data_IF_895651930698
#
_entry.id   IF_895651930698
#
_cell.length_a   1.000
_cell.length_b   1.000
_cell.length_c   1.000
_cell.angle_alpha   90.00
_cell.angle_beta   90.00
_cell.angle_gamma   90.00
#
_symmetry.space_group_name_H-M   'P 1'
#
loop_
_entity.id
_entity.type
_entity.pdbx_description
1 polymer ?
#
# COMPACT_ATOMS: atom_id res chain seq x y z
N UNK A 1 1.83 -18.20 -8.97
CA UNK A 1 2.09 -19.60 -9.80
C UNK A 1 3.38 -19.63 -10.43
N UNK A 2 4.06 -18.30 -10.37
CA UNK A 2 5.62 -18.02 -10.70
C UNK A 2 6.63 -17.95 -9.78
N UNK A 3 6.04 -17.20 -8.36
CA UNK A 3 6.69 -17.39 -7.42
C UNK A 3 6.42 -18.25 -5.64
N UNK A 4 5.49 -19.63 -5.56
CA UNK A 4 5.12 -20.18 -5.21
C UNK A 4 6.15 -20.24 -3.51
N UNK A 5 7.23 -20.77 -4.28
CA UNK A 5 8.84 -21.41 -3.01
C UNK A 5 8.89 -20.07 -2.39
N UNK A 6 9.21 -18.88 -2.88
CA UNK A 6 9.41 -17.91 -2.21
C UNK A 6 8.23 -17.22 -1.21
N UNK A 7 6.68 -17.51 -1.81
CA UNK A 7 5.90 -16.80 -1.08
C UNK A 7 6.07 -17.73 0.64
N UNK A 8 6.32 -18.81 0.03
CA UNK A 8 6.25 -19.54 1.07
C UNK A 8 7.39 -19.41 2.13
N UNK A 9 8.37 -19.52 2.03
CA UNK A 9 9.50 -18.67 2.66
C UNK A 9 9.61 -17.45 3.05
N UNK A 10 8.94 -16.76 2.44
CA UNK A 10 8.41 -14.98 2.86
C UNK A 10 7.46 -15.35 4.22
N UNK A 11 6.81 -16.03 3.82
CA UNK A 11 5.86 -16.25 4.19
C UNK A 11 6.10 -16.80 6.15
N UNK A 12 6.72 -17.80 6.14
CA UNK A 12 7.24 -18.78 6.93
C UNK A 12 8.47 -17.82 7.84
N UNK A 13 9.35 -16.68 7.11
CA UNK A 13 9.81 -16.03 7.97
C UNK A 13 9.66 -14.97 8.52
N UNK A 14 7.65 -14.05 8.06
CA UNK A 14 7.60 -12.99 8.39
C UNK A 14 5.95 -12.95 9.69
N UNK A 15 5.22 -14.26 8.94
CA UNK A 15 3.58 -13.96 9.40
C UNK A 15 3.35 -15.25 10.36
N UNK A 16 4.01 -16.53 9.95
CA UNK A 16 3.81 -17.47 10.52
C UNK A 16 3.52 -17.41 11.99
N UNK A 17 2.61 -18.10 12.59
CA UNK A 17 2.54 -17.91 13.59
C UNK A 17 1.81 -16.43 14.30
N UNK A 18 1.61 -15.08 13.51
CA UNK A 18 1.20 -14.30 13.54
C UNK A 18 -0.55 -14.75 13.93
N UNK A 19 -1.21 -13.90 15.15
CA UNK A 19 -2.64 -14.31 15.12
C UNK A 19 -2.90 -16.36 14.83
N UNK A 20 -1.87 -16.84 15.01
CA UNK A 20 -2.00 -18.47 15.05
C UNK A 20 -2.81 -19.25 16.53
N UNK A 21 -3.13 -20.47 15.60
CA UNK A 21 -3.55 -21.43 16.71
C UNK A 21 -3.12 -21.34 17.99
N UNK A 22 -1.83 -20.87 18.74
CA UNK A 22 -1.64 -21.03 20.10
C UNK A 22 -1.79 -19.66 20.65
N UNK A 23 -2.68 -19.37 20.69
CA UNK A 23 -3.43 -18.67 21.94
C UNK A 23 -2.42 -17.69 23.57
N UNK A 24 -1.39 -17.13 23.00
CA UNK A 24 -1.33 -15.94 23.48
C UNK A 24 -1.60 -14.70 22.75
N UNK A 25 -2.55 -13.90 23.72
CA UNK A 25 -2.69 -12.68 22.76
C UNK A 25 -4.10 -12.69 22.29
N UNK A 26 -5.09 -13.65 22.45
CA UNK A 26 -6.36 -13.88 21.82
C UNK A 26 -7.61 -12.98 21.48
N UNK A 27 -7.55 -12.27 22.61
CA UNK A 27 -8.09 -10.65 22.74
C UNK A 27 -7.52 -9.89 21.38
N UNK A 28 -6.47 -9.43 21.29
CA UNK A 28 -5.76 -8.93 20.26
C UNK A 28 -6.34 -9.10 18.75
N UNK A 29 -6.29 -10.54 18.95
CA UNK A 29 -6.18 -11.16 17.48
C UNK A 29 -7.95 -11.18 16.80
N UNK A 30 -8.65 -11.28 18.06
CA UNK A 30 -10.18 -11.19 17.79
C UNK A 30 -10.55 -9.93 17.94
N UNK A 31 -9.75 -8.87 18.09
CA UNK A 31 -10.54 -7.46 17.79
C UNK A 31 -9.60 -7.37 16.45
N UNK A 32 -8.17 -7.63 16.12
CA UNK A 32 -7.67 -7.32 14.62
C UNK A 32 -8.51 -8.18 13.80
N UNK A 33 -9.28 -9.21 13.88
CA UNK A 33 -9.91 -9.72 13.13
C UNK A 33 -11.34 -9.47 12.84
N UNK A 34 -11.84 -8.81 13.58
CA UNK A 34 -13.34 -7.86 13.12
C UNK A 34 -13.05 -6.85 13.12
N UNK A 35 -12.17 -5.89 13.10
CA UNK A 35 -11.89 -4.71 12.57
C UNK A 35 -11.37 -5.26 11.12
N UNK A 36 -11.17 -5.85 10.66
CA UNK A 36 -10.51 -6.30 9.32
C UNK A 36 -11.70 -6.75 8.90
N UNK A 37 -12.32 -7.45 9.23
CA UNK A 37 -13.75 -7.97 8.93
C UNK A 37 -14.31 -7.09 8.35
N UNK A 38 -14.91 -6.24 9.40
CA UNK A 38 -15.57 -4.61 9.13
C UNK A 38 -14.94 -3.93 8.26
N UNK A 39 -13.86 -3.81 8.10
CA UNK A 39 -13.61 -3.07 6.88
C UNK A 39 -13.45 -3.37 5.40
N UNK A 40 -13.28 -4.87 5.51
CA UNK A 40 -13.52 -5.26 4.19
C UNK A 40 -15.23 -5.20 3.28
N UNK A 41 -16.16 -5.82 4.26
CA UNK A 41 -17.44 -5.59 4.54
C UNK A 41 -18.01 -4.19 3.97
N UNK A 42 -17.42 -3.29 4.99
CA UNK A 42 -17.48 -1.61 4.52
C UNK A 42 -16.84 -1.29 2.85
N UNK A 43 -16.41 -2.20 2.57
CA UNK A 43 -15.66 -1.34 1.30
C UNK A 43 -16.45 -1.91 0.23
N UNK A 44 -16.72 -3.04 0.40
CA UNK A 44 -17.68 -3.74 -0.24
C UNK A 44 -19.04 -3.60 -0.21
N UNK A 45 -19.38 -2.79 0.68
CA UNK A 45 -20.90 -1.99 0.24
C UNK A 45 -20.46 -0.91 0.01
N UNK A 46 -19.27 0.08 -0.07
CA UNK A 46 -18.98 1.11 -0.74
C UNK A 46 -19.45 1.12 -2.21
N UNK A 47 -18.68 -0.05 -2.48
CA UNK A 47 -18.08 -0.71 -4.01
C UNK A 47 -19.92 -0.98 -4.63
N UNK A 48 -21.24 -1.19 -4.12
CA UNK A 48 -22.15 -1.35 -4.47
C UNK A 48 -23.20 -0.66 -4.49
N UNK A 49 -22.63 0.73 -4.07
CA UNK A 49 -23.24 2.17 -3.81
C UNK A 49 -23.18 2.55 -5.21
N UNK A 50 -22.19 2.33 -5.89
CA UNK A 50 -21.84 3.54 -6.85
C UNK A 50 -21.48 4.86 -6.84
N UNK A 51 -21.12 5.35 -6.01
CA UNK A 51 -20.58 6.79 -6.07
C UNK A 51 -19.54 6.15 -6.20
N UNK A 52 -18.50 7.53 -6.27
CA UNK A 52 -16.64 7.74 -6.57
C UNK A 52 -16.42 6.29 -7.49
N UNK A 53 -17.13 6.37 -8.56
CA UNK A 53 -17.27 4.95 -9.46
C UNK A 53 -15.48 4.15 -9.52
N UNK A 54 -14.56 5.28 -10.35
CA UNK A 54 -13.65 5.19 -10.30
C UNK A 54 -12.06 5.13 -9.32
N UNK A 55 -12.45 5.20 -8.00
CA UNK A 55 -11.98 5.01 -6.86
C UNK A 55 -12.52 3.47 -6.68
N UNK A 56 -13.67 3.22 -6.60
CA UNK A 56 -14.07 1.82 -6.20
C UNK A 56 -13.77 0.74 -7.29
N UNK A 57 -13.72 1.63 -8.58
CA UNK A 57 -12.87 -0.04 -9.62
C UNK A 57 -11.43 0.21 -8.81
N UNK A 58 -10.77 0.62 -8.66
CA UNK A 58 -9.57 0.41 -8.54
C UNK A 58 -9.12 -0.40 -7.30
N UNK A 59 -9.85 -0.02 -6.10
CA UNK A 59 -10.08 -0.65 -4.90
C UNK A 59 -10.67 -2.00 -5.65
N UNK A 60 -11.07 -2.35 -5.87
CA UNK A 60 -11.80 -3.75 -6.53
C UNK A 60 -10.88 -4.29 -6.83
N UNK A 61 -10.37 -3.44 -8.39
CA UNK A 61 -9.47 -4.36 -8.78
C UNK A 61 -8.01 -4.99 -8.10
N UNK A 62 -7.92 -3.98 -6.81
CA UNK A 62 -6.74 -4.65 -6.38
C UNK A 62 -6.99 -5.50 -5.33
N UNK A 63 -7.96 -5.52 -4.28
CA UNK A 63 -8.86 -6.54 -3.65
C UNK A 63 -9.08 -8.22 -4.35
N UNK A 64 -9.66 -8.41 -5.99
CA UNK A 64 -9.27 -9.23 -7.04
C UNK A 64 -7.74 -9.67 -7.45
N UNK A 65 -6.82 -8.76 -7.30
CA UNK A 65 -5.32 -9.31 -7.60
C UNK A 65 -4.99 -10.02 -6.06
N UNK A 66 -5.62 -9.66 -5.03
CA UNK A 66 -5.24 -10.05 -3.85
C UNK A 66 -5.78 -11.52 -3.17
N UNK A 67 -7.07 -11.78 -3.80
CA UNK A 67 -7.70 -12.78 -4.13
C UNK A 67 -7.29 -13.70 -4.96
N UNK A 68 -7.32 -13.03 -6.31
CA UNK A 68 -6.38 -14.18 -7.41
C UNK A 68 -4.90 -15.05 -6.70
N UNK A 69 -4.50 -14.06 -6.02
CA UNK A 69 -2.76 -14.61 -5.55
C UNK A 69 -3.37 -15.61 -4.22
N UNK A 70 -4.36 -15.45 -4.17
CA UNK A 70 -4.58 -16.54 -2.42
C UNK A 70 -5.35 -18.04 -3.51
N UNK A 71 -6.03 -17.60 -4.35
CA UNK A 71 -6.65 -18.41 -5.02
C UNK A 71 -6.02 -19.55 -6.01
N UNK A 72 -4.61 -18.89 -6.53
CA UNK A 72 -3.48 -18.96 -7.51
C UNK A 72 -2.84 -20.07 -6.13
N UNK A 73 -2.54 -19.62 -5.24
CA UNK A 73 -1.14 -20.26 -4.18
C UNK A 73 -2.20 -21.69 -3.89
N UNK A 74 -3.13 -21.71 -3.40
CA UNK A 74 -4.26 -22.81 -2.96
C UNK A 74 -4.21 -24.22 -3.65
N UNK A 75 -4.13 -23.46 -5.48
CA UNK A 75 -4.55 -24.19 -6.57
C UNK A 75 -5.91 -24.47 -6.29
N UNK A 76 -6.83 -23.55 -6.34
CA UNK A 76 -8.49 -23.06 -6.39
C UNK A 76 -8.66 -22.17 -7.00
N UNK A 77 -8.71 -21.64 -8.49
CA UNK A 77 -9.39 -20.90 -8.99
C UNK A 77 -10.93 -20.53 -8.94
N UNK A 78 -11.24 -19.51 -8.84
CA UNK A 78 -12.29 -19.13 -8.50
C UNK A 78 -12.71 -17.50 -8.42
N UNK A 79 -12.73 -17.39 -10.35
CA UNK A 79 -13.12 -16.17 -10.38
C UNK A 79 -14.46 -15.06 -10.15
N UNK A 80 -14.88 -15.07 -9.20
CA UNK A 80 -15.93 -13.95 -8.49
C UNK A 80 -16.54 -13.33 -9.53
N UNK A 81 -17.99 -13.31 -9.47
CA UNK A 81 -18.84 -12.94 -10.24
C UNK A 81 -19.25 -11.53 -10.06
N UNK A 82 -19.60 -11.48 -8.57
CA UNK A 82 -20.34 -10.59 -7.69
C UNK A 82 -19.32 -10.44 -6.45
N UNK A 83 -19.89 -10.48 -5.65
CA UNK A 83 -19.62 -10.20 -3.72
C UNK A 83 -18.12 -10.68 -3.72
N UNK A 84 -17.11 -11.31 -2.53
CA UNK A 84 -15.85 -12.17 -2.94
C UNK A 84 -15.45 -11.74 -1.45
N UNK A 85 -15.09 -12.67 -0.48
CA UNK A 85 -14.40 -12.64 1.23
C UNK A 85 -13.15 -12.76 0.82
N UNK A 86 -12.18 -11.87 1.66
CA UNK A 86 -10.82 -12.40 1.64
C UNK A 86 -10.39 -12.83 3.18
N UNK A 87 -9.74 -13.69 3.43
CA UNK A 87 -9.23 -14.48 4.62
C UNK A 87 -8.35 -13.45 5.24
N UNK A 88 -9.18 -12.51 6.57
CA UNK A 88 -8.61 -11.69 7.36
C UNK A 88 -7.32 -12.10 7.52
N UNK A 89 -6.45 -13.07 7.83
CA UNK A 89 -5.73 -13.99 8.22
C UNK A 89 -4.99 -14.61 7.02
N UNK A 90 -5.30 -14.47 5.95
CA UNK A 90 -4.81 -15.06 4.68
C UNK A 90 -3.65 -14.11 4.35
N UNK A 91 -3.16 -14.28 3.06
CA UNK A 91 -2.54 -13.33 2.29
C UNK A 91 -2.86 -11.76 2.30
N UNK A 92 -3.89 -10.96 3.02
CA UNK A 92 -4.60 -9.95 3.41
C UNK A 92 -2.61 -9.43 4.39
N UNK A 93 -2.64 -10.41 5.30
CA UNK A 93 -1.86 -10.17 6.58
C UNK A 93 0.00 -9.58 5.29
N UNK A 94 0.12 -10.52 4.25
CA UNK A 94 1.75 -9.75 3.91
C UNK A 94 1.52 -8.42 2.81
N UNK A 95 0.05 -8.20 2.97
CA UNK A 95 -0.15 -6.76 2.63
C UNK A 95 -0.13 -5.89 3.69
N UNK A 96 -0.52 -5.80 5.37
CA UNK A 96 -0.62 -5.40 6.23
C UNK A 96 0.36 -5.13 6.71
N UNK A 97 1.43 -5.06 6.09
CA UNK A 97 3.26 -5.10 7.14
C UNK A 97 3.40 -3.70 7.66
N UNK A 98 2.94 -2.41 7.07
CA UNK A 98 3.05 -1.24 7.99
C UNK A 98 2.03 -0.69 8.35
N UNK A 99 0.48 -1.34 8.09
CA UNK A 99 -0.76 -0.85 8.88
C UNK A 99 -0.91 -1.48 9.78
N UNK A 100 -0.27 -2.76 10.36
CA UNK A 100 0.31 -3.84 11.46
C UNK A 100 0.90 -2.68 12.61
N UNK A 101 1.35 -2.09 12.48
CA UNK A 101 2.58 -1.37 13.63
C UNK A 101 1.42 -0.23 14.13
N UNK A 102 0.26 0.45 13.55
CA UNK A 102 -0.26 1.77 14.35
C UNK A 102 -1.30 0.76 14.45
N UNK A 103 -2.36 -0.56 13.77
CA UNK A 103 -3.10 -1.30 14.27
C UNK A 103 -2.77 -1.67 15.13
N UNK A 104 -1.46 -2.57 16.00
CA UNK A 104 -1.27 -3.38 17.35
C UNK A 104 -0.71 -2.20 18.22
N UNK A 105 -1.00 -0.81 17.86
CA UNK A 105 -0.96 -0.13 19.09
C UNK A 105 -2.34 0.74 19.12
N UNK A 106 -3.05 0.72 18.34
CA UNK A 106 -4.40 0.94 18.96
C UNK A 106 -5.50 0.67 19.27
N UNK A 107 -5.22 -1.27 19.07
CA UNK A 107 -5.92 -2.09 19.51
C UNK A 107 -4.70 -2.92 21.00
N UNK A 108 -4.32 -2.23 21.68
CA UNK A 108 -3.36 -2.55 22.84
C UNK A 108 -2.80 -3.92 22.58
N UNK A 109 -1.91 -4.87 21.73
CA UNK A 109 -1.28 -5.42 21.81
C UNK A 109 -0.22 -5.13 22.77
N UNK A 110 -0.14 -6.38 23.45
CA UNK A 110 0.64 -6.57 24.89
C UNK A 110 2.47 -6.48 24.70
N UNK A 111 2.55 -7.34 23.47
CA UNK A 111 4.13 -7.45 23.00
C UNK A 111 3.83 -7.00 21.54
N UNK A 112 3.85 -5.55 21.03
CA UNK A 112 4.22 -5.29 19.74
C UNK A 112 5.26 -5.85 18.93
N UNK A 113 4.88 -6.11 17.50
CA UNK A 113 6.40 -7.31 17.15
C UNK A 113 6.88 -5.84 15.73
N UNK A 114 7.87 -5.99 15.35
CA UNK A 114 8.37 -5.35 14.10
C UNK A 114 8.06 -5.39 13.16
N UNK A 115 6.72 -4.94 12.37
CA UNK A 115 6.70 -5.61 11.34
C UNK A 115 7.91 -5.12 10.25
N UNK A 116 7.72 -5.34 8.75
CA UNK A 116 8.26 -4.18 8.02
C UNK A 116 7.78 -2.84 7.99
N UNK A 117 8.49 -2.04 7.64
CA UNK A 117 7.78 -0.79 7.96
C UNK A 117 8.19 0.07 9.00
N UNK A 118 8.19 -1.29 9.93
CA UNK A 118 8.66 -0.47 11.74
C UNK A 118 9.98 0.18 11.46
N UNK A 119 10.13 1.37 12.67
CA UNK A 119 11.12 2.22 12.39
C UNK A 119 11.02 3.75 11.36
N UNK A 120 12.06 3.83 10.67
CA UNK A 120 12.07 5.02 9.70
C UNK A 120 13.08 5.06 8.85
N UNK A 121 12.37 4.93 7.52
CA UNK A 121 12.92 4.69 6.27
C UNK A 121 13.92 5.86 5.86
N UNK A 122 14.75 5.48 4.90
CA UNK A 122 15.86 7.30 4.97
C UNK A 122 15.49 7.25 2.96
N UNK A 123 15.36 8.44 2.64
CA UNK A 123 14.51 9.08 1.28
C UNK A 123 16.33 10.34 1.36
N UNK A 124 16.11 10.38 -0.23
CA UNK A 124 16.82 11.72 -0.62
C UNK A 124 16.44 11.74 -2.04
N UNK A 125 15.86 13.36 -2.34
CA UNK A 125 15.81 13.69 -3.62
C UNK A 125 16.47 14.93 -3.58
N UNK A 126 17.69 14.72 -4.65
CA UNK A 126 18.67 15.63 -4.87
C UNK A 126 18.98 16.21 -6.26
N UNK A 127 18.56 17.49 -6.48
CA UNK A 127 19.14 18.11 -7.61
C UNK A 127 20.73 18.31 -7.69
N UNK A 128 20.86 17.93 -8.70
CA UNK A 128 22.44 18.27 -8.95
C UNK A 128 22.77 19.70 -9.47
N UNK A 129 24.33 19.55 -9.39
CA UNK A 129 24.84 21.32 -9.64
C UNK A 129 24.20 21.55 -11.19
N UNK A 130 24.16 22.52 -11.67
CA UNK A 130 23.39 23.42 -13.10
C UNK A 130 22.48 22.83 -13.08
N UNK A 131 21.10 22.11 -12.31
CA UNK A 131 19.65 20.98 -12.57
C UNK A 131 20.39 20.21 -13.57
N UNK A 132 20.93 20.07 -14.11
CA UNK A 132 21.66 19.23 -15.12
C UNK A 132 20.47 17.15 -14.72
N UNK A 133 20.35 17.13 -13.62
CA UNK A 133 19.27 15.88 -13.46
C UNK A 133 18.78 15.87 -11.75
N UNK A 134 17.79 15.57 -11.79
CA UNK A 134 17.29 15.12 -10.86
C UNK A 134 17.15 13.74 -10.45
N UNK A 135 17.76 13.16 -9.02
CA UNK A 135 17.73 11.83 -8.42
C UNK A 135 16.97 11.78 -7.40
N UNK A 136 16.33 10.74 -7.27
CA UNK A 136 15.27 10.28 -6.12
C UNK A 136 16.14 8.93 -5.60
N UNK A 137 16.47 8.47 -4.35
CA UNK A 137 16.82 7.43 -3.96
C UNK A 137 16.22 7.33 -2.67
N UNK A 138 15.80 5.73 -2.13
CA UNK A 138 14.96 5.31 -0.76
C UNK A 138 15.79 4.41 -0.17
N UNK A 139 16.05 3.88 0.90
CA UNK A 139 17.01 2.95 1.68
C UNK A 139 15.56 2.21 3.01
N UNK A 140 15.06 1.37 3.05
CA UNK A 140 14.33 0.67 3.24
C UNK A 140 14.76 0.51 4.94
N UNK A 141 14.17 0.35 5.77
CA UNK A 141 14.88 -0.06 7.12
C UNK A 141 13.96 -1.34 7.71
N UNK A 142 13.96 -2.44 7.63
CA UNK A 142 13.39 -3.58 8.20
C UNK A 142 13.71 -4.76 8.79
N UNK A 143 13.53 -5.46 9.71
CA UNK A 143 13.88 -6.53 10.11
C UNK A 143 14.45 -7.40 9.48
N UNK A 144 16.10 -7.85 9.39
CA UNK A 144 16.58 -9.30 8.45
C UNK A 144 15.91 -10.13 7.94
N UNK A 145 14.94 -10.51 8.94
CA UNK A 145 13.81 -11.77 8.20
C UNK A 145 13.19 -11.75 6.83
N UNK A 146 13.00 -9.78 6.36
CA UNK A 146 12.29 -9.72 5.25
C UNK A 146 12.86 -9.97 3.83
N UNK A 147 14.59 -10.05 4.05
CA UNK A 147 14.97 -9.69 3.08
C UNK A 147 15.25 -10.80 1.93
N UNK A 148 14.08 -11.19 1.50
CA UNK A 148 13.35 -11.87 0.42
C UNK A 148 13.11 -10.69 -0.64
N UNK A 149 13.82 -10.32 -1.39
CA UNK A 149 13.52 -9.43 -2.22
C UNK A 149 12.94 -9.44 -4.33
N UNK A 150 11.87 -8.84 -4.28
CA UNK A 150 11.46 -9.02 -5.71
C UNK A 150 11.26 -7.66 -6.32
N UNK A 151 12.22 -7.41 -7.04
CA UNK A 151 11.58 -5.62 -8.21
C UNK A 151 10.84 -6.75 -8.71
N UNK A 152 9.24 -6.23 -8.84
CA UNK A 152 8.23 -5.91 -9.92
C UNK A 152 8.25 -5.05 -10.93
N UNK A 153 8.17 -5.91 -12.21
CA UNK A 153 7.38 -4.68 -12.84
C UNK A 153 5.76 -4.81 -13.35
N UNK A 154 5.10 -4.59 -12.69
CA UNK A 154 3.63 -4.67 -13.57
C UNK A 154 2.94 -3.99 -15.06
N UNK A 155 2.50 -4.37 -15.99
CA UNK A 155 1.97 -3.73 -17.28
C UNK A 155 0.43 -4.22 -16.94
N UNK A 156 0.25 -3.69 -16.60
CA UNK A 156 -2.05 -3.73 -16.74
C UNK A 156 -2.50 -2.84 -17.46
N UNK A 157 -3.31 -3.09 -17.66
CA UNK A 157 -4.49 -3.15 -18.69
C UNK A 157 -5.44 -2.16 -18.37
N UNK A 158 -5.20 -2.01 -17.21
CA UNK A 158 -6.70 -1.34 -16.29
C UNK A 158 -7.09 -0.31 -16.98
N UNK A 159 -8.53 -0.41 -16.80
CA UNK A 159 -9.10 0.99 -17.07
C UNK A 159 -9.59 1.96 -16.17
N UNK A 160 -9.55 3.21 -16.21
CA UNK A 160 -10.01 4.16 -15.24
C UNK A 160 -11.32 4.10 -14.72
N UNK A 161 -12.71 3.47 -14.80
CA UNK A 161 -13.97 2.78 -14.65
C UNK A 161 -14.32 1.48 -15.56
N UNK A 162 -15.13 1.19 -14.59
CA UNK A 162 -15.52 -0.08 -15.42
C UNK A 162 -16.34 0.04 -17.08
N UNK A 163 -15.70 -0.73 -17.71
CA UNK A 163 -16.64 -0.40 -19.02
C UNK A 163 -16.00 0.82 -19.52
N UNK A 164 -15.06 1.43 -19.17
CA UNK A 164 -14.69 2.82 -19.53
C UNK A 164 -13.63 2.51 -20.49
N UNK A 165 -13.36 3.62 -21.56
CA UNK A 165 -12.19 3.43 -22.80
C UNK A 165 -10.81 4.03 -22.11
N UNK A 166 -10.63 4.87 -20.93
CA UNK A 166 -9.61 5.20 -20.85
C UNK A 166 -8.18 4.33 -19.54
N UNK A 167 -7.65 4.26 -20.08
CA UNK A 167 -6.61 3.60 -19.40
C UNK A 167 -6.03 4.33 -17.99
N UNK A 168 -5.51 3.74 -16.99
CA UNK A 168 -5.36 4.44 -15.87
C UNK A 168 -3.81 5.21 -16.65
N UNK A 169 -3.34 6.11 -16.00
CA UNK A 169 -2.02 7.13 -16.03
C UNK A 169 -0.80 5.40 -15.71
N UNK A 170 -0.85 5.20 -14.21
CA UNK A 170 0.20 4.80 -13.22
C UNK A 170 -0.14 2.51 -14.53
N UNK A 171 -0.75 2.70 -15.63
CA UNK A 171 -0.50 1.33 -16.21
C UNK A 171 0.83 0.38 -16.18
N UNK A 172 1.75 1.11 -16.42
CA UNK A 172 3.31 0.33 -15.76
C UNK A 172 3.92 0.74 -14.59
N UNK A 173 4.25 -0.11 -14.20
CA UNK A 173 4.84 0.25 -12.49
C UNK A 173 5.93 -0.45 -12.60
N UNK A 174 7.00 -0.14 -11.69
CA UNK A 174 8.21 -0.39 -11.29
C UNK A 174 8.45 -0.25 -10.08
N UNK A 175 8.64 -1.14 -9.08
CA UNK A 175 8.51 -1.43 -7.21
C UNK A 175 9.54 -2.23 -6.79
N UNK A 176 10.60 -1.92 -5.72
CA UNK A 176 10.66 -2.79 -5.28
C UNK A 176 9.63 -3.38 -4.06
N UNK A 177 9.63 -4.58 -4.02
CA UNK A 177 8.42 -5.33 -3.26
C UNK A 177 9.29 -6.54 -2.25
N UNK A 178 8.06 -7.47 -2.32
CA UNK A 178 8.65 -8.74 -1.38
C UNK A 178 7.35 -9.85 -1.96
N UNK A 179 8.07 -11.35 -1.65
CA UNK A 179 7.04 -12.14 -1.88
C UNK A 179 5.20 -12.36 -1.37
N UNK A 180 4.64 -12.28 -2.33
CA UNK A 180 3.43 -12.71 -1.10
C UNK A 180 2.72 -11.49 -1.37
N UNK A 181 3.44 -9.94 -1.62
CA UNK A 181 3.04 -8.63 -1.61
C UNK A 181 2.55 -8.04 -2.80
N UNK A 182 1.13 -7.12 -3.23
CA UNK A 182 1.24 -6.68 -4.19
C UNK A 182 1.44 -5.31 -4.34
N UNK A 183 2.17 -4.74 -3.57
CA UNK A 183 2.54 -3.25 -3.61
C UNK A 183 3.94 -3.44 -3.06
N UNK A 184 4.80 -2.27 -2.73
CA UNK A 184 6.16 -2.40 -2.42
C UNK A 184 6.31 -2.56 -0.65
N UNK A 185 5.56 -2.19 -0.24
CA UNK A 185 6.07 -2.10 1.26
C UNK A 185 7.21 -1.13 2.20
N UNK A 186 7.83 -1.22 0.70
CA UNK A 186 9.52 -0.17 1.13
C UNK A 186 9.08 1.37 1.47
N UNK A 187 8.14 2.27 0.91
CA UNK A 187 7.82 1.90 -0.54
C UNK A 187 8.61 2.64 -1.41
N UNK A 188 8.96 2.64 -2.49
CA UNK A 188 9.41 2.69 -3.77
C UNK A 188 9.17 2.17 -5.19
N UNK A 189 8.01 3.58 -5.54
CA UNK A 189 7.43 3.40 -7.20
C UNK A 189 8.39 4.02 -8.31
N UNK A 190 8.54 3.97 -9.65
CA UNK A 190 8.61 4.15 -10.99
C UNK A 190 7.40 4.26 -11.61
N UNK A 191 6.50 4.89 -11.57
CA UNK A 191 5.49 4.67 -12.16
C UNK A 191 5.27 5.60 -13.82
N UNK A 192 4.17 4.85 -15.16
CA UNK A 192 4.36 5.26 -16.37
C UNK A 192 4.05 6.84 -16.50
N UNK A 193 3.07 7.45 -15.99
CA UNK A 193 2.75 8.65 -15.67
C UNK A 193 3.73 9.40 -15.28
N UNK A 194 5.11 9.15 -15.61
CA UNK A 194 6.04 10.09 -15.01
C UNK A 194 6.26 10.59 -13.47
N UNK A 195 5.76 9.82 -12.81
CA UNK A 195 5.95 10.18 -11.21
C UNK A 195 6.70 9.49 -10.40
N UNK A 196 7.61 9.69 -9.49
CA UNK A 196 8.10 8.42 -8.90
C UNK A 196 7.98 9.21 -7.54
N UNK A 197 7.00 7.83 -6.60
CA UNK A 197 6.60 8.11 -5.33
C UNK A 197 7.48 7.01 -4.21
N UNK A 198 7.62 7.46 -2.93
CA UNK A 198 8.58 7.13 -1.98
C UNK A 198 7.98 7.82 -0.64
N UNK A 199 8.22 7.01 0.13
CA UNK A 199 8.06 7.16 1.83
C UNK A 199 9.19 6.90 2.96
N UNK A 200 9.00 7.74 3.71
CA UNK A 200 9.56 7.36 5.00
C UNK A 200 8.73 7.22 6.05
N UNK A 201 8.62 5.73 7.27
CA UNK A 201 7.25 6.32 8.21
C UNK A 201 7.61 7.36 9.05
N UNK A 202 6.72 8.11 9.65
CA UNK A 202 6.46 8.86 10.66
C UNK A 202 6.20 7.99 11.91
N UNK A 203 5.00 7.49 11.79
CA UNK A 203 4.28 7.02 12.83
C UNK A 203 3.20 7.70 13.58
N UNK A 204 2.83 7.27 14.99
CA UNK A 204 2.33 8.16 15.93
C UNK A 204 2.31 7.79 17.32
N UNK A 205 2.52 8.83 17.97
CA UNK A 205 2.76 8.38 19.44
C UNK A 205 1.87 9.12 20.31
N UNK A 206 0.87 9.57 19.70
CA UNK A 206 -0.40 10.56 20.43
C UNK A 206 -1.88 9.68 20.86
N UNK A 207 -1.52 8.75 21.39
CA UNK A 207 -2.74 7.75 21.23
C UNK A 207 -4.03 8.54 22.08
N UNK A 208 -4.41 9.57 21.76
CA UNK A 208 -5.56 10.47 21.88
C UNK A 208 -6.08 10.52 20.62
N UNK A 209 -5.33 10.06 19.57
CA UNK A 209 -5.42 10.25 18.16
C UNK A 209 -6.28 8.52 17.46
N UNK A 210 -5.71 7.45 18.47
CA UNK A 210 -6.01 6.44 17.75
C UNK A 210 -7.91 5.94 17.92
N UNK A 211 -8.89 6.99 18.50
CA UNK A 211 -9.89 7.06 18.22
C UNK A 211 -10.11 7.68 16.86
N UNK A 212 -9.71 8.18 16.08
CA UNK A 212 -9.57 8.73 14.69
C UNK A 212 -9.66 6.58 13.57
N UNK A 213 -9.16 5.72 14.17
CA UNK A 213 -8.51 4.16 13.67
C UNK A 213 -10.62 3.39 13.61
N UNK A 214 -11.43 3.89 12.55
CA UNK A 214 -12.16 3.17 12.56
C UNK A 214 -12.54 2.44 11.50
N UNK A 215 -12.87 1.05 11.88
CA UNK A 215 -12.83 0.25 9.88
C UNK A 215 -13.92 0.56 8.90
N UNK A 216 -14.96 1.17 9.25
CA UNK A 216 -15.78 2.01 8.35
C UNK A 216 -15.94 3.20 8.55
N UNK A 217 -15.67 4.14 6.93
CA UNK A 217 -15.17 5.40 6.69
C UNK A 217 -13.78 5.22 6.11
N UNK A 218 -13.17 4.21 6.08
CA UNK A 218 -11.63 4.13 6.30
C UNK A 218 -11.14 3.20 5.24
N UNK A 219 -9.94 3.16 4.49
CA UNK A 219 -9.34 2.58 3.44
C UNK A 219 -7.72 2.13 3.81
N UNK A 220 -7.26 0.97 4.38
CA UNK A 220 -5.90 0.71 4.53
C UNK A 220 -4.64 1.64 3.96
N UNK A 221 -3.42 1.67 4.15
CA UNK A 221 -2.98 2.72 3.37
C UNK A 221 -2.35 1.85 2.55
N UNK A 222 -2.29 0.82 2.27
CA UNK A 222 -1.25 -0.48 1.09
C UNK A 222 -2.89 -0.23 -0.02
N UNK A 223 -3.99 -0.34 -0.13
CA UNK A 223 -4.95 -0.02 -0.73
C UNK A 223 -5.19 1.54 -1.35
N UNK A 224 -4.83 2.22 -0.75
CA UNK A 224 -5.02 3.73 -1.16
C UNK A 224 -3.63 3.96 -1.43
N UNK A 225 -2.22 3.71 -1.67
CA UNK A 225 -1.47 3.77 -2.17
C UNK A 225 -1.42 2.85 -3.56
N UNK A 226 -2.10 1.64 -4.08
CA UNK A 226 -2.23 1.27 -5.40
C UNK A 226 -2.98 2.32 -5.86
N UNK A 227 -4.10 2.75 -4.99
CA UNK A 227 -5.62 3.50 -5.79
C UNK A 227 -4.73 4.78 -6.54
N UNK A 228 -3.49 5.28 -5.64
CA UNK A 228 -3.17 6.71 -6.22
C UNK A 228 -2.04 6.71 -7.08
N UNK A 229 -1.41 5.36 -6.88
CA UNK A 229 -0.11 5.30 -8.14
C UNK A 229 -0.86 4.57 -9.43
N UNK A 230 -2.00 4.57 -9.49
CA UNK A 230 -2.60 3.83 -10.70
C UNK A 230 -3.35 5.33 -11.33
N UNK A 231 -4.35 5.95 -10.91
CA UNK A 231 -5.03 7.00 -11.16
C UNK A 231 -4.18 8.58 -11.50
N UNK A 232 -3.32 8.52 -10.29
CA UNK A 232 -2.70 9.93 -10.42
C UNK A 232 -1.87 10.44 -11.71
N UNK A 233 -1.53 11.52 -12.50
CA UNK A 233 -1.11 12.33 -13.32
C UNK A 233 -0.14 13.41 -12.78
N UNK A 234 0.08 13.82 -11.59
CA UNK A 234 0.27 14.81 -10.88
C UNK A 234 1.02 14.40 -9.85
N UNK A 235 1.75 14.74 -9.16
CA UNK A 235 2.00 14.60 -7.70
C UNK A 235 0.56 15.19 -6.68
N UNK A 236 0.01 16.66 -7.24
CA UNK A 236 -1.16 17.07 -6.28
C UNK A 236 -2.43 16.64 -6.65
N UNK A 237 -2.33 15.63 -7.56
CA UNK A 237 -3.51 14.34 -8.00
C UNK A 237 -3.06 13.24 -6.97
N UNK A 238 -2.00 12.69 -6.79
CA UNK A 238 -2.04 11.73 -6.43
C UNK A 238 -2.08 12.14 -4.42
N UNK A 239 -1.74 12.95 -4.04
CA UNK A 239 -2.17 13.47 -2.57
C UNK A 239 -3.75 13.64 -2.60
N UNK A 240 -4.39 14.42 -3.65
CA UNK A 240 -5.88 14.17 -3.28
C UNK A 240 -6.32 12.87 -3.52
N UNK A 241 -6.04 11.75 -4.18
CA UNK A 241 -6.78 10.60 -4.22
C UNK A 241 -6.42 9.72 -3.14
N UNK A 242 -5.16 9.94 -2.68
CA UNK A 242 -4.39 9.39 -1.54
C UNK A 242 -5.20 9.65 -0.11
N UNK A 243 -5.61 10.71 0.02
CA UNK A 243 -6.05 11.21 1.78
C UNK A 243 -7.54 10.71 1.59
N UNK A 244 -8.40 10.54 0.40
CA UNK A 244 -9.69 9.64 0.64
C UNK A 244 -9.96 7.86 1.70
N UNK A 245 -10.36 8.86 2.20
CA UNK A 245 -10.76 7.14 3.81
C UNK A 245 -9.64 7.60 4.27
N UNK A 246 -8.58 8.15 4.80
CA UNK A 246 -7.18 8.15 5.69
C UNK A 246 -7.87 7.27 7.14
N UNK A 247 -6.87 6.10 6.89
CA UNK A 247 -7.18 4.65 7.90
C UNK A 247 -6.40 5.11 9.27
N UNK A 248 -5.38 6.71 8.99
CA UNK A 248 -4.71 6.29 10.47
C UNK A 248 -3.32 5.53 10.68
N UNK A 249 -3.60 4.73 9.24
CA UNK A 249 -2.30 3.20 9.14
C UNK A 249 -1.87 3.28 8.57
N UNK A 250 -0.03 3.04 8.58
CA UNK A 250 1.13 3.21 8.16
C UNK A 250 1.38 4.95 8.09
N UNK A 251 1.87 5.43 8.83
CA UNK A 251 1.56 6.96 9.03
C UNK A 251 3.06 7.41 8.62
N UNK A 252 2.61 7.89 7.20
CA UNK A 252 4.21 8.07 6.22
C UNK A 252 4.49 9.68 6.12
N UNK A 253 5.41 10.11 5.63
CA UNK A 253 6.04 11.15 4.93
C UNK A 253 6.09 10.63 3.40
N UNK A 254 5.32 10.88 3.10
CA UNK A 254 5.09 10.60 1.36
C UNK A 254 6.09 12.01 -0.15
N UNK A 255 6.57 11.39 -0.87
CA UNK A 255 7.24 12.26 -1.59
C UNK A 255 6.59 11.66 -2.71
N UNK A 256 6.33 12.94 -4.09
CA UNK A 256 5.94 12.55 -5.16
C UNK A 256 6.46 13.42 -5.97
N UNK A 257 7.67 12.98 -6.87
CA UNK A 257 8.30 13.56 -7.56
C UNK A 257 7.89 13.36 -9.20
N UNK A 258 7.31 14.63 -9.57
CA UNK A 258 6.96 14.32 -10.78
C UNK A 258 7.92 14.88 -11.96
N UNK A 259 8.64 13.98 -12.40
CA UNK A 259 9.39 13.85 -13.86
C UNK A 259 9.40 14.87 -15.00
N UNK A 260 7.70 14.80 -15.23
CA UNK A 260 7.10 15.48 -16.35
C UNK A 260 7.66 16.88 -16.30
N UNK A 261 7.63 17.53 -15.10
CA UNK A 261 7.57 18.84 -14.66
C UNK A 261 9.00 19.62 -14.79
N UNK A 262 9.71 18.83 -14.69
CA UNK A 262 11.53 18.66 -14.53
C UNK A 262 12.31 18.88 -15.84
N UNK A 263 12.82 19.71 -15.96
CA UNK A 263 13.54 20.18 -17.10
C UNK A 263 15.08 20.12 -17.24
N UNK A 264 15.93 19.33 -17.54
CA UNK A 264 17.08 19.24 -17.06
C UNK A 264 17.52 20.65 -17.74
N UNK A 265 18.71 21.46 -16.89
CA UNK A 265 19.59 22.68 -17.44
C UNK A 265 18.89 23.65 -17.11
N UNK A 266 17.35 24.00 -16.89
CA UNK A 266 16.47 24.96 -16.63
C UNK A 266 16.84 25.44 -15.51
N UNK A 267 17.25 27.02 -15.34
CA UNK A 267 17.91 27.62 -13.98
C UNK A 267 16.76 27.62 -12.72
N UNK A 268 15.61 27.00 -12.74
CA UNK A 268 14.99 26.90 -11.88
C UNK A 268 13.93 25.49 -12.12
N UNK A 269 13.31 24.82 -11.18
CA UNK A 269 12.60 23.81 -11.11
C UNK A 269 11.42 24.43 -11.70
N UNK A 270 10.38 24.10 -12.18
CA UNK A 270 9.25 24.29 -12.43
C UNK A 270 8.33 24.17 -10.93
N UNK A 271 7.58 24.38 -10.35
CA UNK A 271 6.30 24.18 -9.55
C UNK A 271 5.67 22.78 -10.08
N UNK A 272 5.64 21.92 -8.85
CA UNK A 272 5.03 20.86 -9.05
C UNK A 272 5.58 19.52 -9.28
N UNK A 273 7.61 19.88 -9.32
CA UNK A 273 7.96 18.82 -8.99
C UNK A 273 8.04 17.81 -8.21
N UNK A 274 7.88 18.72 -6.74
CA UNK A 274 7.47 17.81 -5.65
C UNK A 274 6.49 17.91 -4.96
N UNK A 275 5.99 17.25 -4.34
CA UNK A 275 4.83 16.98 -3.70
C UNK A 275 4.92 16.20 -2.19
N UNK A 276 5.12 16.98 -1.25
CA UNK A 276 5.09 16.29 -0.28
C UNK A 276 3.69 16.22 0.96
N UNK A 277 3.09 15.04 0.86
CA UNK A 277 2.09 14.84 2.13
C UNK A 277 2.45 13.56 3.41
N UNK A 278 1.76 14.21 4.15
CA UNK A 278 2.12 13.48 6.14
C UNK A 278 0.67 12.72 6.28
N UNK A 279 0.98 11.96 6.60
CA UNK A 279 -0.39 11.44 7.21
C UNK A 279 -0.33 10.32 8.96
N UNK A 280 -0.96 11.14 9.88
CA UNK A 280 -1.70 10.47 11.03
C UNK A 280 -3.01 10.70 11.09
N UNK A 281 -3.77 9.92 12.12
CA UNK A 281 -4.75 9.32 12.25
C UNK A 281 -5.66 10.93 12.74
#
# INVERSE_FOLDING_TARGET
AVSPQLMYMHWMNTMVGYCGPFKYESEYCQKLQDYLEANLGWMEEQMGKGEDPEYWHQVHLALLQLKGLEDSYNRRLDFPRGRFTLAPFGFLLLQLGGDLEDLESALNRSSPVRVVGSGSCSALVKLLPGNRDLLVAHDTWASYQSMLRIIKKYTLPFRTLAGGKSQIPGSIQVFSSYPGTIFSVDDFYILSSGLVALETTIGNNNPALWKYLNPRGSVLEWLRNIVANRLARSGPEWAAVFRRFNSGTYNNQWMVVDYNTFTAGKVSPSPGVLTVLEQIP
#
